data_IF_400612796190
#
_entry.id   IF_400612796190
#
_cell.length_a   1.000
_cell.length_b   1.000
_cell.length_c   1.000
_cell.angle_alpha   90.00
_cell.angle_beta   90.00
_cell.angle_gamma   90.00
#
_symmetry.space_group_name_H-M   'P 1'
#
loop_
_entity.id
_entity.type
_entity.pdbx_description
1 polymer ?
#
# COMPACT_ATOMS: atom_id res chain seq x y z
N UNK A 1 -0.53 -33.16 -25.73
CA UNK A 1 -1.16 -33.27 -24.08
C UNK A 1 0.08 -32.31 -23.45
N UNK A 2 1.03 -32.57 -24.04
CA UNK A 2 2.43 -31.99 -23.08
C UNK A 2 1.94 -30.11 -22.91
N UNK A 3 1.38 -29.75 -23.89
CA UNK A 3 1.02 -27.70 -24.55
C UNK A 3 0.04 -27.71 -23.32
N UNK A 4 -0.76 -28.96 -23.03
CA UNK A 4 -2.32 -28.38 -21.94
C UNK A 4 -1.87 -28.55 -20.47
N UNK A 5 -0.76 -29.20 -20.29
CA UNK A 5 -0.41 -29.58 -18.86
C UNK A 5 0.53 -28.10 -18.53
N UNK A 6 0.95 -27.64 -19.68
CA UNK A 6 2.20 -26.03 -19.23
C UNK A 6 1.22 -25.04 -19.19
N UNK A 7 0.42 -25.16 -20.44
CA UNK A 7 -1.30 -23.78 -19.92
C UNK A 7 -1.92 -24.11 -18.38
N UNK A 8 -1.93 -25.33 -17.99
CA UNK A 8 -2.71 -25.16 -17.26
C UNK A 8 -1.80 -25.42 -15.85
N UNK A 9 -0.44 -25.65 -15.86
CA UNK A 9 0.30 -25.26 -14.71
C UNK A 9 1.10 -23.39 -14.54
N UNK A 10 0.64 -23.10 -15.53
CA UNK A 10 0.86 -21.12 -15.69
C UNK A 10 -0.15 -20.77 -15.51
N UNK A 11 -1.72 -21.41 -15.41
CA UNK A 11 -3.06 -20.48 -14.94
C UNK A 11 -2.84 -20.63 -13.51
N UNK A 12 -2.81 -21.84 -13.34
CA UNK A 12 -2.91 -21.92 -11.24
C UNK A 12 -1.49 -21.34 -10.82
N UNK A 13 -0.49 -20.73 -11.05
CA UNK A 13 0.26 -20.32 -10.91
C UNK A 13 -0.35 -18.82 -10.96
N UNK A 14 -0.61 -18.44 -11.78
CA UNK A 14 -1.26 -16.87 -11.66
C UNK A 14 -2.56 -16.76 -10.73
N UNK A 15 -3.06 -17.68 -10.86
CA UNK A 15 -4.36 -17.74 -9.63
C UNK A 15 -3.85 -17.79 -8.53
N UNK A 16 -2.74 -19.15 -8.14
CA UNK A 16 -2.13 -18.61 -6.60
C UNK A 16 -1.57 -17.30 -6.10
N UNK A 17 -0.81 -16.62 -7.34
CA UNK A 17 -0.56 -15.06 -6.95
C UNK A 17 -1.13 -13.92 -6.78
N UNK A 18 -2.55 -14.14 -7.66
CA UNK A 18 -3.50 -13.27 -7.14
C UNK A 18 -4.64 -13.49 -5.94
N UNK A 19 -4.16 -14.97 -5.92
CA UNK A 19 -5.10 -15.23 -4.22
C UNK A 19 -4.25 -14.79 -3.34
N UNK A 20 -3.36 -14.54 -3.02
CA UNK A 20 -1.95 -14.33 -2.10
C UNK A 20 -2.33 -12.37 -2.11
N UNK A 21 -2.31 -12.07 -3.69
CA UNK A 21 -2.46 -10.25 -3.65
C UNK A 21 -4.03 -10.53 -2.90
N UNK A 22 -5.45 -10.60 -3.42
CA UNK A 22 -6.41 -10.50 -3.27
C UNK A 22 -6.71 -10.89 -1.11
N UNK A 23 -5.96 -11.42 -1.02
CA UNK A 23 -5.70 -12.48 0.52
C UNK A 23 -4.80 -11.04 1.57
N UNK A 24 -3.92 -10.23 0.83
CA UNK A 24 -3.68 -9.42 1.79
C UNK A 24 -4.02 -8.11 1.46
N UNK A 25 -4.93 -8.08 0.50
CA UNK A 25 -6.26 -6.67 0.25
C UNK A 25 -7.26 -7.14 1.45
N UNK A 26 -7.75 -7.92 1.50
CA UNK A 26 -8.47 -8.34 3.07
C UNK A 26 -8.21 -8.66 3.91
N UNK A 27 -7.31 -8.86 4.04
CA UNK A 27 -6.65 -8.49 5.69
C UNK A 27 -6.50 -6.99 6.46
N UNK A 28 -6.22 -5.69 5.55
CA UNK A 28 -6.17 -4.52 5.90
C UNK A 28 -7.56 -4.63 5.91
N UNK A 29 -8.73 -4.99 6.09
CA UNK A 29 -9.83 -4.13 5.57
C UNK A 29 -11.02 -4.99 6.84
N UNK A 30 -10.46 -6.14 8.29
CA UNK A 30 -11.37 -6.62 9.01
C UNK A 30 -11.30 -7.03 10.18
N UNK A 31 -11.04 -5.93 11.52
CA UNK A 31 -10.76 -6.36 12.73
C UNK A 31 -11.79 -7.54 12.67
N UNK A 32 -11.47 -8.40 13.06
CA UNK A 32 -11.67 -10.03 13.58
C UNK A 32 -11.82 -11.26 12.36
N UNK A 33 -11.48 -12.38 12.75
CA UNK A 33 -11.61 -13.01 11.91
C UNK A 33 -12.84 -14.22 12.12
N UNK A 34 -13.65 -14.65 11.23
CA UNK A 34 -15.07 -15.46 11.57
C UNK A 34 -14.32 -16.73 11.90
N UNK A 35 -15.08 -17.49 12.78
CA UNK A 35 -15.09 -18.93 12.88
C UNK A 35 -15.89 -18.99 11.79
N UNK A 36 -15.33 -20.22 11.15
CA UNK A 36 -16.49 -21.95 10.66
C UNK A 36 -16.07 -22.53 11.22
N UNK A 37 -17.26 -23.63 10.99
CA UNK A 37 -17.36 -25.02 11.68
C UNK A 37 -17.01 -26.01 10.60
N UNK A 38 -16.08 -26.93 11.38
CA UNK A 38 -15.55 -28.12 10.53
C UNK A 38 -16.65 -29.40 10.00
N UNK A 39 -16.64 -29.47 8.90
CA UNK A 39 -17.05 -30.82 8.61
C UNK A 39 -18.24 -31.06 7.13
N UNK A 40 -17.76 -31.64 6.17
CA UNK A 40 -18.34 -32.16 4.94
C UNK A 40 -18.19 -33.11 4.89
N UNK A 41 -18.01 -34.50 5.19
CA UNK A 41 -17.45 -35.83 4.71
C UNK A 41 -18.86 -36.43 3.60
N UNK A 42 -18.02 -36.82 2.51
CA UNK A 42 -18.74 -37.49 1.44
C UNK A 42 -18.35 -38.57 1.04
N UNK A 43 -18.87 -40.31 1.47
CA UNK A 43 -19.01 -41.59 1.08
C UNK A 43 -19.01 -41.55 -0.04
N UNK A 44 -17.47 -42.11 -1.01
CA UNK A 44 -17.90 -43.09 -2.29
C UNK A 44 -16.61 -44.41 -2.31
N UNK A 45 -16.83 -45.37 -2.91
CA UNK A 45 -15.87 -46.13 -3.35
C UNK A 45 -15.00 -46.51 -1.84
N UNK A 46 -15.06 -46.31 -0.32
CA UNK A 46 -14.50 -46.87 0.33
C UNK A 46 -12.76 -46.71 0.68
N UNK A 47 -12.46 -45.35 0.07
CA UNK A 47 -11.41 -44.56 0.15
C UNK A 47 -12.07 -43.24 0.97
N UNK A 48 -10.95 -43.15 2.25
CA UNK A 48 -11.71 -42.00 3.02
C UNK A 48 -10.82 -40.92 2.42
N UNK A 49 -10.63 -40.10 1.88
CA UNK A 49 -10.29 -38.95 1.14
C UNK A 49 -10.34 -37.59 2.49
N UNK A 50 -9.02 -37.26 3.24
CA UNK A 50 -9.19 -36.25 4.04
C UNK A 50 -8.45 -35.00 3.04
N UNK A 51 -9.25 -34.44 2.77
CA UNK A 51 -8.52 -33.22 1.71
C UNK A 51 -8.50 -32.28 2.80
N UNK A 52 -6.80 -32.22 3.10
CA UNK A 52 -6.33 -31.56 3.66
C UNK A 52 -5.68 -30.21 3.07
N UNK A 53 -6.24 -28.93 3.50
CA UNK A 53 -6.26 -27.85 1.97
C UNK A 53 -4.32 -27.63 1.90
N UNK A 54 -3.73 -27.52 3.07
CA UNK A 54 -2.21 -27.33 3.40
C UNK A 54 -1.12 -28.15 2.27
N UNK A 55 -1.87 -29.29 2.00
CA UNK A 55 -1.02 -30.81 1.43
C UNK A 55 -1.35 -30.84 -0.13
N UNK A 56 -2.16 -30.20 -0.59
CA UNK A 56 -2.80 -29.97 -2.36
C UNK A 56 -1.80 -28.62 -3.00
N UNK A 57 -1.79 -27.72 -1.82
CA UNK A 57 -0.55 -26.47 -2.42
C UNK A 57 0.77 -26.43 -1.79
N UNK A 58 1.01 -28.03 -0.99
CA UNK A 58 2.05 -28.55 -1.19
C UNK A 58 2.79 -28.91 -1.96
N UNK A 59 1.81 -29.81 -2.82
CA UNK A 59 2.57 -31.00 -4.11
C UNK A 59 2.35 -29.91 -5.69
N UNK A 60 1.67 -29.41 -5.54
CA UNK A 60 1.82 -28.09 -7.03
C UNK A 60 3.41 -27.12 -6.81
N UNK A 61 3.67 -27.03 -5.45
CA UNK A 61 5.10 -25.89 -5.64
C UNK A 61 6.22 -26.77 -5.84
N UNK A 62 6.38 -28.23 -5.96
CA UNK A 62 7.26 -29.22 -5.68
C UNK A 62 7.23 -29.59 -7.34
N UNK A 63 6.57 -29.00 -8.08
CA UNK A 63 7.11 -29.73 -9.49
C UNK A 63 7.72 -28.41 -10.93
N UNK A 64 7.53 -27.10 -10.47
CA UNK A 64 8.29 -25.93 -10.95
C UNK A 64 9.45 -25.32 -9.83
N UNK A 65 9.16 -25.04 -8.83
CA UNK A 65 10.37 -24.74 -8.43
C UNK A 65 11.21 -25.78 -8.08
N UNK A 66 12.74 -26.05 -9.29
CA UNK A 66 13.32 -26.87 -8.16
C UNK A 66 14.19 -26.61 -7.35
N UNK A 67 14.22 -27.24 -6.18
CA UNK A 67 14.42 -26.79 -4.90
C UNK A 67 16.39 -26.71 -4.80
N UNK A 68 16.53 -25.65 -5.81
CA UNK A 68 17.71 -24.58 -5.42
C UNK A 68 17.11 -23.66 -4.10
N UNK A 69 17.78 -24.07 -2.67
CA UNK A 69 17.86 -23.14 -1.63
C UNK A 69 18.45 -21.78 -2.31
N UNK A 70 17.56 -20.41 -2.47
CA UNK A 70 18.00 -19.31 -3.02
C UNK A 70 18.85 -18.60 -2.18
N UNK A 71 20.16 -18.99 -2.32
CA UNK A 71 20.59 -18.24 -1.34
C UNK A 71 21.01 -16.70 -1.14
N UNK A 72 21.42 -16.35 -0.52
CA UNK A 72 21.27 -15.05 0.05
C UNK A 72 22.79 -14.73 -0.56
N UNK A 73 23.84 -15.47 -0.37
CA UNK A 73 25.26 -15.72 -1.20
C UNK A 73 25.29 -14.90 -2.31
N UNK A 74 24.45 -15.25 -3.24
CA UNK A 74 24.31 -14.39 -4.69
C UNK A 74 24.70 -13.11 -4.62
N UNK A 75 23.31 -12.45 -4.10
CA UNK A 75 22.87 -11.59 -3.50
C UNK A 75 23.96 -10.27 -2.93
N UNK A 76 24.88 -10.57 -2.05
CA UNK A 76 26.08 -9.98 -1.56
C UNK A 76 27.33 -9.94 -2.22
N UNK A 77 27.49 -11.30 -3.09
CA UNK A 77 28.62 -11.01 -4.07
C UNK A 77 28.22 -10.23 -4.98
N UNK A 78 27.10 -10.05 -5.54
CA UNK A 78 26.52 -8.66 -6.97
C UNK A 78 27.02 -7.58 -5.82
N UNK A 79 26.24 -7.38 -4.68
CA UNK A 79 26.11 -5.67 -4.25
C UNK A 79 27.54 -5.50 -4.15
N UNK A 80 28.28 -6.19 -3.68
CA UNK A 80 29.38 -5.97 -3.28
C UNK A 80 30.71 -5.85 -4.16
N UNK A 81 30.31 -6.01 -5.56
CA UNK A 81 30.84 -6.06 -6.56
C UNK A 81 30.48 -5.38 -7.73
N UNK A 82 28.96 -4.36 -7.24
CA UNK A 82 28.63 -3.42 -8.00
C UNK A 82 29.66 -2.42 -8.44
N UNK A 83 29.16 -2.19 -9.94
CA UNK A 83 30.35 -1.27 -11.06
C UNK A 83 31.02 -0.01 -10.20
N UNK A 84 32.03 0.86 -10.71
CA UNK A 84 32.25 1.60 -10.49
C UNK A 84 31.97 2.95 -10.58
N UNK A 85 30.86 3.45 -11.64
CA UNK A 85 30.06 3.68 -12.58
C UNK A 85 29.04 4.19 -11.02
N UNK A 86 28.80 3.46 -10.25
CA UNK A 86 27.76 4.20 -9.09
C UNK A 86 28.63 4.49 -8.15
N UNK A 87 28.31 5.60 -7.73
CA UNK A 87 29.14 6.14 -6.50
C UNK A 87 29.24 5.76 -5.18
N UNK A 88 30.85 5.87 -4.42
CA UNK A 88 30.64 5.31 -3.37
C UNK A 88 30.37 6.39 -2.58
N UNK A 89 29.71 6.53 -1.71
CA UNK A 89 29.26 7.54 -0.72
C UNK A 89 30.15 7.69 0.57
N UNK A 90 30.84 9.14 1.09
CA UNK A 90 31.30 8.97 2.61
C UNK A 90 29.86 7.98 3.29
N UNK A 91 30.27 7.79 4.62
CA UNK A 91 29.39 7.44 6.00
C UNK A 91 28.53 8.28 5.93
N UNK A 92 28.79 9.50 6.34
CA UNK A 92 27.64 10.41 6.36
C UNK A 92 26.95 10.84 5.49
N UNK A 93 27.00 10.25 4.25
CA UNK A 93 26.13 11.20 3.09
C UNK A 93 25.59 9.48 2.27
N UNK A 94 25.49 8.39 2.41
CA UNK A 94 24.83 7.36 2.28
C UNK A 94 23.36 7.54 2.22
N UNK A 95 22.74 7.02 1.08
CA UNK A 95 21.23 7.16 0.68
C UNK A 95 20.78 6.32 1.60
N UNK A 96 21.22 5.17 1.46
CA UNK A 96 20.07 4.40 2.31
C UNK A 96 20.66 3.63 3.35
N UNK A 97 19.58 3.94 4.75
CA UNK A 97 19.82 4.07 5.85
C UNK A 97 20.01 2.93 6.46
N UNK A 98 20.85 1.62 5.95
CA UNK A 98 20.41 0.47 6.16
C UNK A 98 21.27 -0.11 7.79
N UNK A 99 22.59 1.09 8.41
CA UNK A 99 23.39 0.75 9.30
C UNK A 99 22.91 1.46 10.98
N UNK A 100 21.81 1.44 10.25
CA UNK A 100 20.80 2.29 11.43
C UNK A 100 19.53 1.65 11.32
N UNK A 101 19.25 0.62 10.65
CA UNK A 101 18.04 -0.25 10.49
C UNK A 101 17.25 -0.83 11.82
N UNK A 102 16.07 -0.39 11.78
CA UNK A 102 15.33 -0.18 13.68
C UNK A 102 13.60 -0.22 12.81
N UNK A 103 13.14 -1.28 12.76
CA UNK A 103 11.99 -1.63 12.87
C UNK A 103 10.91 -0.17 13.96
N UNK A 104 9.93 0.38 13.46
CA UNK A 104 9.39 1.14 14.36
C UNK A 104 8.25 -0.42 15.39
N UNK A 105 8.34 0.37 16.52
CA UNK A 105 7.56 -0.97 17.24
C UNK A 105 6.05 -0.48 16.80
N UNK A 106 5.50 1.02 16.16
CA UNK A 106 4.25 0.86 15.38
C UNK A 106 4.21 0.01 14.21
N UNK A 107 4.89 0.41 13.47
CA UNK A 107 5.01 -0.93 12.27
C UNK A 107 4.83 -1.93 12.57
N UNK A 108 5.50 -2.99 13.52
CA UNK A 108 5.67 -4.09 13.85
C UNK A 108 4.16 -4.25 14.16
N UNK A 109 3.21 -3.45 15.48
CA UNK A 109 2.16 -3.84 15.85
C UNK A 109 1.14 -3.89 14.51
N UNK A 110 0.98 -2.89 13.52
CA UNK A 110 0.10 -2.90 13.07
C UNK A 110 0.50 -3.61 11.67
N UNK A 111 1.88 -3.85 10.80
CA UNK A 111 1.77 -4.40 9.62
C UNK A 111 2.28 -6.17 10.17
N UNK A 112 2.78 -6.84 11.56
CA UNK A 112 3.56 -7.89 11.98
C UNK A 112 5.17 -7.68 11.26
N UNK A 113 6.17 -8.40 11.57
CA UNK A 113 7.45 -8.03 11.60
C UNK A 113 7.67 -8.19 9.42
N UNK A 114 7.09 -8.95 9.29
CA UNK A 114 7.22 -9.35 7.36
C UNK A 114 7.10 -7.73 7.18
N UNK A 115 5.93 -7.36 7.46
CA UNK A 115 5.02 -6.51 6.82
C UNK A 115 6.02 -4.95 7.05
N UNK A 116 6.41 -4.72 8.43
CA UNK A 116 7.18 -3.78 8.99
C UNK A 116 8.54 -3.71 7.98
N UNK A 117 9.14 -5.09 7.64
CA UNK A 117 10.48 -4.77 6.86
C UNK A 117 10.25 -4.58 5.57
N UNK A 118 9.12 -5.13 4.65
CA UNK A 118 8.60 -4.81 3.44
C UNK A 118 8.92 -2.97 3.58
N UNK A 119 7.92 -1.91 4.50
CA UNK A 119 7.92 -0.59 4.83
C UNK A 119 9.30 -0.29 4.35
N UNK A 120 9.98 -0.49 5.47
CA UNK A 120 11.63 -0.03 5.60
C UNK A 120 12.03 -0.41 4.23
N UNK A 121 12.13 -1.43 3.65
CA UNK A 121 12.91 -1.63 2.03
C UNK A 121 11.98 -0.83 1.24
N UNK A 122 10.54 -0.50 1.30
CA UNK A 122 10.02 0.35 0.18
C UNK A 122 10.29 1.54 0.39
N UNK A 123 10.67 2.35 1.97
CA UNK A 123 11.20 3.73 2.06
C UNK A 123 12.59 3.40 1.86
N UNK A 124 13.57 2.70 2.02
CA UNK A 124 14.56 2.53 1.29
C UNK A 124 15.06 2.61 -0.36
N UNK A 125 14.24 1.93 -0.94
CA UNK A 125 14.03 1.38 -2.10
C UNK A 125 13.23 2.00 -3.29
N UNK A 126 12.35 2.49 -2.74
CA UNK A 126 11.12 2.94 -3.25
C UNK A 126 9.81 1.82 -3.65
N UNK A 127 8.79 2.11 -4.41
CA UNK A 127 8.10 1.14 -4.32
C UNK A 127 8.33 -0.02 -5.91
N UNK A 128 8.06 -1.17 -5.47
CA UNK A 128 7.86 -2.43 -6.19
C UNK A 128 7.45 -2.46 -7.59
N UNK A 129 6.44 -1.13 -7.75
CA UNK A 129 5.81 -1.71 -8.96
C UNK A 129 6.47 -0.68 -10.17
N UNK A 130 7.16 0.21 -10.25
CA UNK A 130 8.20 0.80 -11.02
C UNK A 130 9.38 0.23 -11.51
N UNK A 131 9.51 -0.89 -12.04
CA UNK A 131 10.58 -1.80 -12.56
C UNK A 131 11.36 -2.37 -11.81
N UNK A 132 12.29 -2.79 -11.93
CA UNK A 132 13.70 -2.75 -11.69
C UNK A 132 14.55 -1.99 -10.81
N UNK A 133 14.55 -2.06 -9.83
CA UNK A 133 15.13 -1.06 -8.48
C UNK A 133 16.62 -0.37 -9.08
N UNK A 134 16.57 0.92 -9.35
CA UNK A 134 17.54 1.91 -9.12
C UNK A 134 18.66 1.86 -8.55
N UNK A 135 19.37 1.37 -8.44
CA UNK A 135 20.82 1.22 -7.46
C UNK A 135 21.58 2.84 -7.74
N UNK A 136 21.40 3.71 -7.11
CA UNK A 136 22.01 5.19 -6.89
C UNK A 136 23.25 4.95 -6.15
N UNK A 137 23.75 4.33 -5.66
CA UNK A 137 25.03 3.77 -5.00
C UNK A 137 25.26 2.56 -4.56
N UNK A 138 26.67 2.41 -4.45
CA UNK A 138 27.42 1.23 -3.68
C UNK A 138 28.44 1.28 -2.51
N UNK A 139 28.38 0.37 -1.91
CA UNK A 139 29.04 -0.18 -0.68
C UNK A 139 28.89 -0.85 0.11
N UNK A 140 29.17 -0.70 1.75
CA UNK A 140 29.07 -1.45 2.67
C UNK A 140 28.09 -1.60 3.12
N UNK A 141 26.92 -0.34 2.94
CA UNK A 141 25.65 0.29 3.53
C UNK A 141 24.67 -0.62 2.95
N UNK A 142 25.25 -0.21 1.51
CA UNK A 142 24.06 -1.27 0.62
C UNK A 142 24.01 -2.66 0.87
N UNK A 143 24.79 -3.34 1.14
CA UNK A 143 25.17 -4.65 1.40
C UNK A 143 24.90 -5.29 2.50
N UNK A 144 24.46 -4.30 3.56
CA UNK A 144 23.92 -5.03 4.79
C UNK A 144 22.53 -5.34 4.58
N UNK A 145 21.70 -4.49 3.59
CA UNK A 145 20.38 -5.28 3.25
C UNK A 145 20.00 -7.00 3.49
N UNK A 146 21.68 -7.18 3.25
CA UNK A 146 21.97 -9.04 2.44
C UNK A 146 21.20 -9.38 4.10
N UNK A 147 22.32 -8.90 5.10
CA UNK A 147 22.07 -9.66 6.13
C UNK A 147 20.79 -9.23 7.24
N UNK A 148 19.90 -8.17 6.71
CA UNK A 148 18.41 -7.59 7.62
C UNK A 148 17.91 -8.91 6.71
N UNK A 149 17.17 -9.25 5.28
CA UNK A 149 17.02 -9.96 4.72
C UNK A 149 17.40 -11.40 5.41
N UNK A 150 18.55 -12.41 5.37
CA UNK A 150 18.77 -13.07 6.15
C UNK A 150 18.11 -13.61 7.19
N UNK A 151 18.44 -12.11 8.09
CA UNK A 151 18.08 -12.56 9.53
C UNK A 151 16.23 -12.89 9.45
N UNK A 152 15.82 -12.16 8.59
CA UNK A 152 13.87 -12.24 8.62
C UNK A 152 13.96 -13.34 7.72
N UNK A 153 14.13 -13.82 7.10
CA UNK A 153 14.21 -14.95 6.42
C UNK A 153 14.20 -16.56 6.95
N UNK A 154 15.28 -16.78 8.11
CA UNK A 154 15.76 -17.21 9.06
C UNK A 154 14.51 -17.35 9.85
N UNK A 155 14.09 -16.53 10.58
CA UNK A 155 13.08 -16.47 10.70
C UNK A 155 11.31 -16.70 10.24
N UNK A 156 11.16 -16.43 8.83
CA UNK A 156 9.81 -16.71 8.15
C UNK A 156 10.69 -16.88 6.74
N UNK A 157 10.81 -18.10 6.53
CA UNK A 157 11.67 -18.59 5.47
C UNK A 157 10.62 -18.92 4.21
N UNK A 158 9.16 -18.53 4.37
CA UNK A 158 8.37 -19.25 3.32
C UNK A 158 7.49 -17.75 3.38
N UNK A 159 8.35 -16.85 4.10
CA UNK A 159 7.44 -15.26 3.29
C UNK A 159 8.14 -14.92 1.70
N UNK A 160 6.76 -15.16 1.02
CA UNK A 160 6.49 -14.24 -0.42
C UNK A 160 7.31 -13.20 -0.33
N UNK A 161 7.15 -12.00 0.13
CA UNK A 161 7.26 -10.43 0.29
C UNK A 161 9.12 -10.75 0.45
N UNK A 162 9.46 -11.13 1.37
CA UNK A 162 10.70 -11.03 1.62
C UNK A 162 12.01 -11.81 0.24
N UNK A 163 11.19 -13.17 -0.24
CA UNK A 163 12.14 -13.98 -0.75
C UNK A 163 12.29 -13.08 -2.07
N UNK A 164 10.63 -12.36 -3.00
CA UNK A 164 10.75 -11.22 -3.35
C UNK A 164 11.19 -10.29 -3.85
N UNK A 165 11.39 -9.44 -2.73
CA UNK A 165 12.89 -8.86 -2.42
C UNK A 165 14.15 -8.90 -2.88
N UNK A 166 14.44 -10.33 -2.23
CA UNK A 166 15.79 -11.02 -2.50
C UNK A 166 15.54 -11.16 -4.41
N UNK A 167 14.58 -11.27 -4.91
CA UNK A 167 14.89 -11.90 -6.02
C UNK A 167 14.79 -10.13 -7.45
N UNK A 168 14.35 -9.05 -6.49
CA UNK A 168 13.87 -7.78 -6.95
C UNK A 168 15.51 -6.85 -6.87
N UNK A 169 16.67 -7.60 -6.05
CA UNK A 169 17.34 -6.32 -5.90
C UNK A 169 18.63 -7.62 -6.31
N UNK A 170 18.35 -8.73 -6.64
CA UNK A 170 19.19 -9.81 -7.08
C UNK A 170 19.23 -9.10 -9.30
N UNK A 171 18.01 -9.04 -9.13
CA UNK A 171 17.92 -8.80 -10.86
C UNK A 171 18.51 -7.49 -10.84
N UNK A 172 17.98 -6.37 -10.11
CA UNK A 172 18.76 -5.23 -9.88
C UNK A 172 19.70 -4.87 -10.18
N UNK A 173 20.59 -5.55 -9.40
CA UNK A 173 22.16 -5.72 -8.87
C UNK A 173 22.54 -6.13 -10.94
N UNK A 174 22.38 -7.08 -11.37
CA UNK A 174 22.75 -8.00 -12.31
C UNK A 174 22.59 -6.99 -14.20
N UNK A 175 21.42 -6.09 -13.83
CA UNK A 175 21.29 -4.93 -14.51
C UNK A 175 22.40 -3.65 -14.73
N UNK A 176 23.00 -3.87 -13.47
CA UNK A 176 23.96 -2.81 -13.12
C UNK A 176 25.21 -3.08 -13.92
N UNK A 177 25.41 -4.50 -13.72
CA UNK A 177 26.87 -4.96 -14.43
C UNK A 177 26.84 -5.20 -16.22
N UNK A 178 24.91 -5.40 -16.34
CA UNK A 178 24.62 -5.87 -17.77
C UNK A 178 24.73 -4.31 -18.84
N UNK A 179 24.20 -3.02 -18.05
CA UNK A 179 24.28 -1.76 -18.18
C UNK A 179 25.82 -1.01 -18.29
N UNK A 180 26.59 -1.88 -17.76
CA UNK A 180 28.30 -1.31 -18.13
C UNK A 180 29.10 -2.17 -18.60
N UNK A 181 28.58 -3.45 -19.12
CA UNK A 181 29.09 -4.20 -20.47
C UNK A 181 30.28 -5.15 -19.03
N UNK A 182 30.23 -5.30 -18.10
CA UNK A 182 31.13 -6.04 -16.92
C UNK A 182 30.31 -7.17 -16.51
N UNK A 183 31.02 -8.05 -17.18
CA UNK A 183 30.92 -9.57 -16.88
C UNK A 183 30.57 -9.41 -15.17
N UNK A 184 29.78 -10.78 -14.81
CA UNK A 184 28.98 -10.87 -13.81
C UNK A 184 29.87 -11.94 -13.06
N UNK A 185 30.39 -10.92 -11.35
CA UNK A 185 30.42 -11.97 -10.71
C UNK A 185 30.79 -13.60 -10.71
N UNK A 186 31.29 -14.27 -10.83
CA UNK A 186 31.10 -15.74 -10.75
C UNK A 186 31.75 -16.09 -9.48
N UNK A 187 31.20 -17.35 -8.74
CA UNK A 187 31.55 -17.86 -7.83
C UNK A 187 32.73 -18.52 -7.64
N UNK A 188 33.45 -18.83 -8.60
CA UNK A 188 33.99 -20.01 -9.54
C UNK A 188 35.42 -19.76 -8.29
N UNK A 189 35.87 -20.56 -7.47
CA UNK A 189 36.66 -21.50 -6.78
C UNK A 189 37.76 -20.87 -5.60
N UNK A 190 37.22 -22.07 -4.50
CA UNK A 190 38.70 -21.86 -3.72
C UNK A 190 39.84 -21.69 -4.15
N UNK A 191 40.54 -20.68 -4.19
CA UNK A 191 42.21 -20.33 -4.59
C UNK A 191 42.62 -19.66 -5.96
N UNK A 192 42.78 -18.17 -5.53
CA UNK A 192 44.19 -17.61 -5.01
C UNK A 192 43.93 -16.33 -4.44
N UNK A 193 44.33 -15.52 -3.91
CA UNK A 193 44.33 -14.80 -2.99
C UNK A 193 44.80 -13.75 -3.76
N UNK A 194 44.04 -12.78 -4.22
CA UNK A 194 43.76 -11.44 -4.99
C UNK A 194 45.04 -10.48 -3.89
N UNK A 195 46.22 -10.85 -4.36
CA UNK A 195 47.31 -10.02 -3.76
C UNK A 195 46.84 -8.11 -4.44
N UNK A 196 46.14 -7.28 -3.27
CA UNK A 196 46.09 -6.01 -3.34
C UNK A 196 47.59 -5.62 -3.84
N UNK A 197 47.73 -5.13 -5.16
CA UNK A 197 48.80 -4.74 -5.98
C UNK A 197 48.60 -3.00 -4.99
N UNK A 198 49.65 -3.28 -3.93
CA UNK A 198 49.87 -1.88 -3.04
C UNK A 198 51.21 -1.64 -3.62
N UNK A 199 50.94 -0.53 -3.91
CA UNK A 199 52.03 0.70 -4.65
C UNK A 199 52.94 1.01 -3.03
N UNK A 200 53.73 0.51 -3.72
CA UNK A 200 55.32 0.59 -2.30
C UNK A 200 55.54 1.89 -2.15
N UNK A 201 54.80 2.32 -0.95
CA UNK A 201 55.96 3.25 -0.41
C UNK A 201 56.95 2.84 0.99
N UNK A 202 58.36 2.77 1.25
CA UNK A 202 58.51 2.07 2.46
C UNK A 202 58.61 3.23 3.24
N UNK A 203 58.71 2.66 4.72
CA UNK A 203 59.27 3.28 5.71
C UNK A 203 59.00 3.17 7.09
N UNK A 204 59.72 1.55 7.43
CA UNK A 204 60.26 1.43 8.69
C UNK A 204 59.31 1.12 10.15
N UNK A 205 59.47 0.54 11.13
CA UNK A 205 58.98 0.15 12.37
C UNK A 205 59.50 0.42 13.91
N UNK A 206 58.69 0.62 14.15
CA UNK A 206 58.74 1.12 16.19
C UNK A 206 57.06 0.17 16.86
N UNK A 207 57.57 -0.30 17.32
CA UNK A 207 57.19 -1.31 18.41
C UNK A 207 56.98 -0.30 19.93
N UNK A 208 55.30 0.00 20.26
CA UNK A 208 55.25 -0.21 21.73
C UNK A 208 54.00 -0.97 22.08
N UNK A 209 53.92 -1.30 22.80
CA UNK A 209 52.69 -2.22 23.89
C UNK A 209 52.20 -1.15 25.15
N UNK A 210 51.06 -1.07 24.93
CA UNK A 210 50.34 -0.16 26.38
C UNK A 210 49.19 -1.01 25.91
N UNK A 211 48.84 -1.68 27.74
CA UNK A 211 47.86 -1.84 28.15
C UNK A 211 46.50 -1.26 28.01
N UNK A 212 45.10 -1.79 28.06
CA UNK A 212 43.80 -1.94 28.46
C UNK A 212 43.96 -0.91 29.70
N UNK A 213 42.60 -0.17 29.62
CA UNK A 213 41.46 -0.58 30.71
C UNK A 213 39.96 -0.59 30.68
N UNK A 214 39.60 -1.29 30.75
CA UNK A 214 37.93 -1.58 31.22
C UNK A 214 37.73 -0.05 31.66
N UNK A 215 36.47 0.41 31.33
CA UNK A 215 35.40 1.28 31.89
C UNK A 215 34.29 0.84 31.72
N UNK A 216 32.98 0.20 31.99
CA UNK A 216 31.82 0.41 32.36
C UNK A 216 31.25 1.68 32.16
N UNK A 217 30.38 2.18 30.92
CA UNK A 217 29.55 3.16 30.94
C UNK A 217 27.83 3.05 30.64
N UNK A 218 27.40 3.35 31.42
CA UNK A 218 25.95 3.50 31.73
C UNK A 218 25.32 4.08 30.24
N UNK A 219 23.91 3.41 30.47
CA UNK A 219 22.91 3.22 29.77
C UNK A 219 22.50 5.14 29.49
N UNK A 220 22.21 6.03 28.12
CA UNK A 220 21.13 6.95 28.23
C UNK A 220 20.63 6.99 26.97
N UNK A 221 18.84 6.53 27.83
CA UNK A 221 18.41 6.35 26.84
C UNK A 221 18.17 7.87 26.03
N UNK A 222 18.31 8.42 24.51
CA UNK A 222 17.93 9.53 23.84
C UNK A 222 16.67 9.25 23.65
N UNK A 223 15.66 9.51 24.34
CA UNK A 223 14.10 10.11 23.63
C UNK A 223 14.69 10.78 22.23
N UNK A 224 14.12 10.13 21.22
CA UNK A 224 13.69 10.38 19.77
C UNK A 224 12.68 11.27 20.43
N UNK A 225 13.30 12.53 20.33
CA UNK A 225 12.65 13.70 19.66
C UNK A 225 11.15 13.86 18.54
N UNK A 226 9.84 13.44 18.88
CA UNK A 226 9.14 14.37 17.81
C UNK A 226 9.57 15.41 16.89
N UNK A 227 9.62 15.21 15.81
CA UNK A 227 9.78 17.23 14.82
C UNK A 227 8.84 17.56 15.51
N UNK A 228 8.87 18.05 16.46
CA UNK A 228 7.43 19.03 16.73
C UNK A 228 7.69 19.82 15.35
N UNK A 229 6.83 20.26 14.53
CA UNK A 229 6.52 20.88 13.99
C UNK A 229 7.19 22.62 13.85
N UNK A 230 8.50 22.13 12.93
CA UNK A 230 9.29 23.54 12.47
C UNK A 230 8.58 24.22 11.44
N UNK A 231 8.09 24.85 12.57
CA UNK A 231 7.13 26.61 11.11
C UNK A 231 8.33 26.69 10.12
N UNK A 232 7.32 26.30 9.47
CA UNK A 232 8.90 26.81 7.90
C UNK A 232 8.10 28.27 8.22
N UNK A 233 9.31 29.17 8.36
CA UNK A 233 8.81 30.74 8.64
C UNK A 233 9.50 31.37 7.18
N UNK A 234 9.42 30.52 5.88
CA UNK A 234 9.93 31.18 4.44
C UNK A 234 9.04 29.97 4.09
N UNK A 235 8.32 30.36 3.16
CA UNK A 235 7.02 29.88 2.33
C UNK A 235 7.58 30.18 0.58
N UNK A 236 8.88 30.93 0.47
CA UNK A 236 9.50 31.05 -0.42
C UNK A 236 10.27 29.99 -1.38
N UNK A 237 9.90 29.93 -2.59
CA UNK A 237 10.54 28.51 -3.62
C UNK A 237 11.10 29.25 -4.08
N UNK A 238 12.50 29.57 -4.32
CA UNK A 238 13.21 29.79 -5.54
C UNK A 238 13.41 29.29 -7.12
N UNK A 239 12.29 28.14 -7.38
CA UNK A 239 12.10 27.67 -8.88
C UNK A 239 10.92 29.03 -9.26
N UNK A 240 10.13 29.31 -8.36
CA UNK A 240 8.91 29.60 -8.25
C UNK A 240 8.37 31.13 -8.03
N UNK A 241 7.54 31.88 -8.83
CA UNK A 241 7.46 33.21 -8.56
C UNK A 241 5.86 33.34 -8.25
N UNK A 242 5.73 33.80 -7.31
CA UNK A 242 4.18 33.90 -6.62
C UNK A 242 3.21 34.86 -7.21
N UNK A 243 1.66 34.90 -8.05
CA UNK A 243 1.07 35.32 -8.24
C UNK A 243 0.12 35.51 -7.34
N UNK A 244 -0.17 36.82 -7.38
CA UNK A 244 -1.40 37.63 -5.79
C UNK A 244 -2.34 36.64 -6.53
N UNK A 245 -2.90 36.32 -5.30
CA UNK A 245 -4.32 35.68 -5.43
C UNK A 245 -5.26 36.42 -5.93
N UNK A 246 -6.03 36.29 -6.84
CA UNK A 246 -7.32 37.22 -7.18
C UNK A 246 -8.55 36.42 -6.36
N UNK A 247 -9.11 37.55 -5.48
CA UNK A 247 -10.51 37.19 -5.03
C UNK A 247 -11.26 37.11 -6.13
N UNK A 248 -11.99 35.63 -5.79
CA UNK A 248 -12.89 34.86 -6.92
C UNK A 248 -14.00 35.82 -6.96
N UNK A 249 -14.10 36.28 -8.55
CA UNK A 249 -14.86 37.33 -8.91
C UNK A 249 -16.45 36.49 -9.21
N UNK A 250 -16.51 35.10 -9.03
CA UNK A 250 -17.73 34.61 -9.56
C UNK A 250 -18.89 34.82 -8.43
N UNK A 251 -19.87 35.40 -8.92
CA UNK A 251 -21.27 35.37 -7.98
C UNK A 251 -21.91 34.44 -8.14
N UNK A 252 -21.72 33.41 -8.85
CA UNK A 252 -22.50 31.78 -8.41
C UNK A 252 -20.89 30.47 -8.42
N UNK A 253 -21.49 29.48 -8.09
CA UNK A 253 -20.63 28.44 -8.02
C UNK A 253 -20.47 27.72 -6.68
N UNK A 254 -19.47 26.82 -6.68
CA UNK A 254 -18.99 26.56 -5.32
C UNK A 254 -18.06 27.48 -5.47
N UNK A 255 -17.73 27.89 -4.53
CA UNK A 255 -16.73 28.79 -3.94
C UNK A 255 -15.86 28.12 -3.49
N UNK A 256 -14.03 28.53 -4.18
CA UNK A 256 -13.27 27.59 -3.80
C UNK A 256 -13.08 27.60 -2.16
N UNK A 257 -12.60 26.42 -1.76
CA UNK A 257 -12.38 26.21 -0.31
C UNK A 257 -11.33 27.09 0.43
N UNK A 258 -11.65 27.37 1.23
CA UNK A 258 -10.66 28.48 1.75
C UNK A 258 -9.11 27.55 2.19
N UNK A 259 -9.45 26.43 2.31
CA UNK A 259 -8.05 25.54 2.82
C UNK A 259 -7.39 25.22 1.91
N UNK A 260 -7.93 25.81 0.67
CA UNK A 260 -6.67 24.97 -0.73
C UNK A 260 -5.90 26.44 -0.59
N UNK A 261 -6.41 27.76 -0.18
CA UNK A 261 -5.49 28.63 -0.21
C UNK A 261 -4.44 28.79 0.69
N UNK A 262 -4.62 27.73 1.80
CA UNK A 262 -3.57 28.28 2.94
C UNK A 262 -2.57 26.76 2.70
N UNK A 263 -3.16 25.82 2.06
CA UNK A 263 -1.87 24.73 1.51
C UNK A 263 -1.11 25.05 0.28
N UNK A 264 -1.99 25.64 -0.77
CA UNK A 264 -1.37 26.28 -2.22
C UNK A 264 -1.03 27.05 -2.29
N UNK A 265 -0.10 28.07 -3.16
CA UNK A 265 0.13 29.21 -3.32
C UNK A 265 0.38 29.01 -5.15
N UNK A 266 -0.93 29.95 -5.66
CA UNK A 266 -0.71 30.44 -6.86
C UNK A 266 0.81 31.06 -7.43
N UNK A 267 1.45 30.73 -8.60
CA UNK A 267 2.37 30.81 -9.18
C UNK A 267 2.79 30.41 -10.28
N UNK A 268 3.73 31.01 -11.08
CA UNK A 268 4.45 30.36 -12.16
C UNK A 268 5.84 29.69 -11.48
N UNK A 269 6.51 29.00 -12.90
CA UNK A 269 7.51 28.65 -13.01
C UNK A 269 8.52 29.58 -13.44
N UNK A 270 9.58 30.46 -12.86
CA UNK A 270 10.75 31.69 -13.33
C UNK A 270 10.59 30.88 -14.63
N UNK A 271 11.63 29.98 -14.99
CA UNK A 271 11.85 29.70 -16.26
C UNK A 271 10.59 29.50 -17.54
N UNK A 272 9.65 29.42 -16.91
CA UNK A 272 8.30 29.60 -18.08
C UNK A 272 7.23 30.31 -17.41
N UNK A 273 7.31 31.73 -17.04
CA UNK A 273 6.19 32.34 -17.04
C UNK A 273 4.87 32.44 -17.26
N UNK A 274 4.43 31.54 -18.67
CA UNK A 274 3.61 30.70 -19.26
C UNK A 274 2.52 29.71 -18.62
N UNK A 275 3.12 29.51 -17.99
CA UNK A 275 2.63 27.74 -17.35
C UNK A 275 2.53 28.26 -15.37
N UNK A 276 1.21 28.96 -15.47
CA UNK A 276 0.53 28.86 -14.16
C UNK A 276 0.06 27.49 -13.60
N UNK A 277 0.57 27.45 -11.84
CA UNK A 277 0.73 26.39 -11.27
C UNK A 277 0.25 26.77 -9.78
N UNK A 278 -0.56 25.53 -9.18
CA UNK A 278 -0.67 25.64 -7.74
C UNK A 278 0.92 24.90 -7.14
N UNK A 279 1.60 25.34 -6.57
CA UNK A 279 2.36 25.20 -5.72
C UNK A 279 2.41 24.49 -4.11
N UNK A 280 2.42 23.50 -3.58
CA UNK A 280 2.52 23.05 -2.27
C UNK A 280 2.92 24.61 -1.34
N UNK A 281 2.86 24.83 0.19
CA UNK A 281 3.03 25.97 0.87
C UNK A 281 4.34 25.17 1.27
N UNK A 282 4.95 24.23 1.02
CA UNK A 282 5.69 23.34 2.03
C UNK A 282 7.26 23.37 0.62
N UNK A 283 6.57 23.93 -0.69
CA UNK A 283 7.10 23.07 -1.99
C UNK A 283 8.52 22.89 -2.02
N UNK A 284 9.38 24.23 -1.39
CA UNK A 284 10.72 24.61 -1.34
C UNK A 284 11.47 22.81 -0.68
N UNK A 285 10.43 21.92 -0.21
CA UNK A 285 11.19 21.13 0.51
C UNK A 285 10.51 19.74 -0.16
N UNK A 286 9.39 19.67 -0.51
CA UNK A 286 8.31 18.59 -0.91
C UNK A 286 8.33 18.31 -2.04
N UNK A 287 9.04 19.75 -3.15
CA UNK A 287 8.96 20.01 -4.16
C UNK A 287 7.88 19.83 -5.30
N UNK A 288 6.39 20.11 -4.56
CA UNK A 288 5.01 19.43 -5.16
C UNK A 288 4.17 20.45 -5.30
N UNK A 289 3.94 20.50 -6.84
CA UNK A 289 3.56 21.55 -7.54
C UNK A 289 2.28 20.63 -8.91
N UNK A 290 1.20 21.46 -8.74
CA UNK A 290 0.13 20.84 -9.74
C UNK A 290 -0.24 21.88 -11.32
N UNK A 291 -0.94 21.25 -12.08
CA UNK A 291 -1.36 22.61 -12.94
C UNK A 291 -2.66 23.29 -12.58
N UNK A 292 -2.42 24.63 -12.90
CA UNK A 292 -3.61 25.43 -12.67
C UNK A 292 -5.20 24.65 -13.58
N UNK A 293 -6.17 25.20 -13.11
CA UNK A 293 -6.55 25.51 -11.72
C UNK A 293 -6.01 24.07 -10.61
N UNK A 294 -6.68 24.86 -9.45
CA UNK A 294 -6.50 23.80 -8.45
C UNK A 294 -7.09 22.71 -8.06
N UNK A 295 -6.81 21.56 -8.17
CA UNK A 295 -7.40 19.99 -8.46
C UNK A 295 -7.53 19.88 -6.27
N UNK A 296 -8.54 20.44 -6.10
CA UNK A 296 -8.58 20.49 -4.98
C UNK A 296 -8.41 18.40 -4.15
N UNK A 297 -8.98 17.62 -4.98
CA UNK A 297 -8.45 16.58 -4.26
C UNK A 297 -7.47 16.25 -4.02
N UNK A 298 -6.34 16.19 -5.09
CA UNK A 298 -4.88 16.26 -5.32
C UNK A 298 -4.00 16.69 -4.50
N UNK A 299 -4.46 18.00 -4.24
CA UNK A 299 -3.70 19.11 -2.94
C UNK A 299 -4.22 18.60 -2.11
N UNK A 300 -5.22 18.38 -0.94
CA UNK A 300 -5.94 17.84 -0.40
C UNK A 300 -5.17 16.61 0.24
N UNK A 301 -5.15 15.75 -1.09
CA UNK A 301 -4.51 13.61 -0.58
C UNK A 301 -2.95 14.22 -0.24
N UNK A 302 -2.10 15.23 -0.97
CA UNK A 302 -0.74 15.95 -0.64
C UNK A 302 -0.97 16.38 0.71
N UNK A 303 -1.47 17.53 0.79
CA UNK A 303 -1.71 18.28 1.86
C UNK A 303 -1.95 17.20 3.12
N UNK A 304 -2.64 16.33 3.63
CA UNK A 304 -2.91 15.30 4.62
C UNK A 304 -1.51 14.37 4.98
N UNK A 305 -0.68 14.36 4.10
CA UNK A 305 0.38 13.33 4.09
C UNK A 305 1.76 14.44 4.25
N UNK A 306 1.92 15.81 3.99
CA UNK A 306 2.68 16.17 3.43
C UNK A 306 3.79 16.93 4.84
N UNK A 307 4.89 16.10 5.24
CA UNK A 307 5.39 16.41 6.82
C UNK A 307 6.07 17.97 6.75
N UNK A 308 5.80 18.81 5.44
CA UNK A 308 6.50 19.91 5.70
C UNK A 308 5.22 21.17 5.64
N UNK A 309 3.99 20.77 5.35
CA UNK A 309 2.97 22.28 5.82
C UNK A 309 2.82 21.80 7.63
N UNK A 310 2.28 23.12 8.20
CA UNK A 310 2.23 22.87 9.69
C UNK A 310 1.04 21.69 10.01
N UNK A 311 0.88 21.37 11.07
CA UNK A 311 0.26 20.05 11.47
C UNK A 311 -1.37 20.32 11.34
N UNK A 312 -1.75 21.90 11.88
CA UNK A 312 -3.08 22.21 12.00
C UNK A 312 -3.56 21.82 10.79
N UNK A 313 -2.69 22.70 9.38
CA UNK A 313 -3.40 22.35 7.62
C UNK A 313 -3.43 21.03 7.56
N UNK A 314 -2.30 19.85 7.48
CA UNK A 314 -2.64 18.37 7.87
C UNK A 314 -4.06 17.88 8.37
N UNK A 315 -3.79 18.38 9.17
CA UNK A 315 -5.23 17.98 10.05
C UNK A 315 -6.48 18.18 9.76
N UNK A 316 -6.74 19.52 9.03
CA UNK A 316 -8.02 20.26 8.29
C UNK A 316 -7.62 19.56 7.03
N UNK A 317 -6.93 18.87 6.09
CA UNK A 317 -7.06 18.26 4.85
C UNK A 317 -7.86 16.71 4.80
N UNK A 318 -7.38 16.23 6.44
CA UNK A 318 -7.89 14.94 6.54
C UNK A 318 -9.25 14.95 6.66
N UNK A 319 -9.44 15.64 7.76
CA UNK A 319 -11.18 16.38 8.23
C UNK A 319 -11.96 16.35 6.51
N UNK A 320 -11.70 17.36 6.43
CA UNK A 320 -11.78 17.72 4.40
C UNK A 320 -12.21 16.09 3.64
N UNK A 321 -10.90 15.78 3.45
CA UNK A 321 -11.02 14.42 2.63
C UNK A 321 -11.96 13.56 3.15
N UNK A 322 -12.31 12.96 4.82
CA UNK A 322 -13.42 12.91 4.87
C UNK A 322 -14.43 13.04 5.21
N UNK A 323 -14.70 14.21 4.75
CA UNK A 323 -16.48 14.70 5.18
C UNK A 323 -16.66 14.70 3.53
N UNK A 324 -15.65 14.42 2.73
CA UNK A 324 -16.15 13.74 0.88
C UNK A 324 -16.37 12.14 0.66
N UNK A 325 -15.36 11.30 2.04
CA UNK A 325 -15.56 10.02 1.83
C UNK A 325 -16.81 9.08 2.16
N UNK A 326 -17.37 10.10 3.22
CA UNK A 326 -18.58 9.83 4.08
C UNK A 326 -19.96 9.63 2.63
N UNK A 327 -20.51 8.79 2.34
CA UNK A 327 -22.01 7.98 1.94
C UNK A 327 -22.70 9.35 2.62
N UNK A 328 -24.02 8.87 2.14
CA UNK A 328 -25.12 9.87 2.45
C UNK A 328 -25.34 9.14 4.15
N UNK A 329 -25.54 10.54 5.00
CA UNK A 329 -25.20 10.22 6.63
C UNK A 329 -26.48 8.77 7.20
N UNK A 330 -25.35 7.99 7.30
CA UNK A 330 -26.68 6.97 8.18
C UNK A 330 -27.13 7.55 9.59
N UNK A 331 -28.13 8.05 8.96
CA UNK A 331 -29.02 8.32 10.15
C UNK A 331 -29.33 7.11 11.32
N UNK A 332 -28.23 6.94 12.55
CA UNK A 332 -28.60 5.87 13.42
C UNK A 332 -29.37 6.21 14.18
N UNK A 333 -30.47 5.62 13.72
CA UNK A 333 -31.40 6.14 15.04
C UNK A 333 -31.44 6.08 16.76
N UNK A 334 -31.61 7.08 17.13
CA UNK A 334 -31.13 7.15 18.95
C UNK A 334 -31.41 5.76 19.99
N UNK A 335 -30.93 5.05 19.86
CA UNK A 335 -31.23 3.87 20.69
C UNK A 335 -31.49 4.31 22.54
N UNK A 336 -33.18 4.60 22.24
CA UNK A 336 -33.92 5.41 23.58
C UNK A 336 -32.49 4.20 24.65
N UNK A 337 -31.66 4.60 25.52
CA UNK A 337 -31.72 4.17 26.70
C UNK A 337 -32.47 4.56 27.59
N UNK A 338 -34.02 3.93 27.64
CA UNK A 338 -34.65 3.70 28.73
C UNK A 338 -33.51 3.39 30.06
N UNK A 339 -33.34 4.39 30.97
CA UNK A 339 -32.20 3.87 32.18
C UNK A 339 -32.67 4.81 33.14
N UNK A 340 -33.84 4.44 34.67
CA UNK A 340 -33.93 4.68 35.19
C UNK A 340 -34.22 6.31 35.91
N UNK A 341 -35.08 6.39 36.70
CA UNK A 341 -35.49 7.45 37.57
C UNK A 341 -34.44 7.71 38.87
N UNK A 342 -34.44 8.92 39.57
CA UNK A 342 -34.61 8.88 40.97
C UNK A 342 -35.79 10.11 41.22
N UNK A 343 -36.47 9.63 42.51
CA UNK A 343 -37.66 10.56 42.80
C UNK A 343 -37.08 11.63 43.76
N UNK A 344 -37.83 12.78 43.57
CA UNK A 344 -38.04 13.79 44.58
C UNK A 344 -38.99 14.72 44.18
N UNK A 345 -40.24 14.79 44.64
CA UNK A 345 -41.21 15.45 45.54
C UNK A 345 -42.28 16.56 44.63
N UNK A 346 -42.97 16.45 44.62
CA UNK A 346 -44.47 17.51 45.30
C UNK A 346 -44.09 18.80 44.61
N UNK A 347 -44.97 19.25 43.87
CA UNK A 347 -46.81 20.29 44.36
C UNK A 347 -47.43 20.50 43.47
N UNK A 348 -48.86 20.26 43.91
CA UNK A 348 -50.36 20.37 43.94
C UNK A 348 -50.63 21.34 42.23
N UNK A 349 -51.55 20.60 41.32
CA UNK A 349 -52.55 21.43 41.44
C UNK A 349 -53.52 20.19 40.72
N UNK A 350 -54.80 20.09 40.87
CA UNK A 350 -56.03 19.45 40.39
C UNK A 350 -56.42 20.40 39.21
N UNK A 351 -56.94 20.01 38.26
CA UNK A 351 -57.77 20.43 37.39
C UNK A 351 -58.67 19.26 36.58
N UNK A 352 -60.02 19.18 36.57
CA UNK A 352 -60.48 18.25 35.27
C UNK A 352 -60.44 17.47 34.42
N UNK A 353 -61.11 16.27 34.24
CA UNK A 353 -61.22 14.83 33.46
C UNK A 353 -61.54 15.78 32.18
N UNK A 354 -61.05 15.60 30.96
CA UNK A 354 -62.05 15.80 29.75
C UNK A 354 -61.40 14.57 28.86
N UNK A 355 -62.16 13.56 28.74
CA UNK A 355 -62.02 12.49 27.86
C UNK A 355 -61.93 12.80 25.94
N UNK A 356 -60.78 12.60 25.47
CA UNK A 356 -61.11 13.12 24.10
C UNK A 356 -60.42 11.55 23.37
N UNK A 357 -61.58 11.55 22.59
CA UNK A 357 -61.37 10.25 21.44
C UNK A 357 -60.08 10.46 21.10
N UNK A 358 -59.46 9.59 20.54
CA UNK A 358 -58.38 9.48 19.91
C UNK A 358 -58.54 9.11 18.08
N UNK A 359 -58.67 10.09 17.67
CA UNK A 359 -58.66 10.98 16.12
C UNK A 359 -57.20 10.05 15.11
N UNK A 360 -58.03 9.06 14.39
CA UNK A 360 -56.87 8.38 13.53
C UNK A 360 -56.49 9.54 12.94
N UNK A 361 -55.19 9.84 12.64
CA UNK A 361 -54.62 10.71 12.16
C UNK A 361 -53.70 10.00 10.75
N UNK A 362 -54.26 9.64 9.42
CA UNK A 362 -53.69 9.05 8.72
C UNK A 362 -52.32 9.89 7.96
N UNK A 363 -51.18 9.77 8.36
CA UNK A 363 -50.00 10.24 8.05
C UNK A 363 -49.77 10.46 6.46
N UNK A 364 -50.74 10.72 5.40
CA UNK A 364 -50.34 10.57 4.32
C UNK A 364 -49.19 11.41 3.43
N UNK A 365 -47.87 11.43 4.08
CA UNK A 365 -47.12 12.18 3.35
C UNK A 365 -45.56 11.51 3.53
N UNK A 366 -45.59 10.13 3.17
CA UNK A 366 -44.05 9.39 3.02
C UNK A 366 -43.75 9.01 1.95
N UNK A 367 -44.59 9.14 0.87
CA UNK A 367 -44.44 8.52 -0.73
C UNK A 367 -42.79 9.13 -1.88
N UNK A 368 -43.04 10.45 -1.46
CA UNK A 368 -41.83 11.27 -1.78
C UNK A 368 -40.58 10.89 -1.68
N UNK A 369 -40.21 10.34 -0.08
CA UNK A 369 -39.07 10.27 -0.03
C UNK A 369 -38.41 8.91 -0.38
N UNK A 370 -39.36 7.88 -0.43
CA UNK A 370 -39.67 6.85 -0.24
C UNK A 370 -38.51 6.46 -1.92
N UNK A 371 -39.35 6.90 -2.68
CA UNK A 371 -39.01 6.89 -4.33
C UNK A 371 -37.63 7.71 -4.54
N UNK A 372 -37.38 8.78 -3.60
CA UNK A 372 -35.86 9.37 -3.52
C UNK A 372 -34.72 8.14 -3.49
N UNK A 373 -34.88 7.41 -2.16
CA UNK A 373 -34.07 6.52 -2.05
C UNK A 373 -33.95 5.54 -2.71
N UNK A 374 -35.15 4.57 -2.67
CA UNK A 374 -34.90 3.54 -4.41
C UNK A 374 -33.82 4.25 -5.21
N UNK A 375 -34.00 5.25 -5.83
CA UNK A 375 -33.27 5.53 -7.26
C UNK A 375 -32.01 5.70 -6.74
N UNK A 376 -31.75 6.30 -5.25
CA UNK A 376 -29.91 5.94 -5.01
C UNK A 376 -29.71 5.26 -4.67
N UNK A 377 -30.60 3.69 -4.76
CA UNK A 377 -30.25 2.39 -4.00
C UNK A 377 -30.03 1.70 -5.69
N UNK A 378 -30.64 2.11 -6.36
CA UNK A 378 -30.79 1.52 -7.70
C UNK A 378 -29.14 2.00 -8.55
N UNK A 379 -29.24 3.41 -8.59
CA UNK A 379 -27.82 3.56 -9.06
C UNK A 379 -26.33 3.16 -8.61
N UNK A 380 -26.08 3.19 -6.69
CA UNK A 380 -25.37 2.52 -6.21
C UNK A 380 -25.23 1.03 -6.64
N UNK A 381 -26.57 0.46 -7.24
CA UNK A 381 -26.19 -1.15 -7.53
C UNK A 381 -25.87 -1.46 -8.73
N UNK A 382 -25.82 -0.10 -9.40
CA UNK A 382 -25.89 -0.45 -10.92
C UNK A 382 -24.11 -0.18 -11.17
N UNK A 383 -23.75 0.60 -10.17
CA UNK A 383 -22.32 1.16 -10.49
C UNK A 383 -21.29 0.09 -9.77
N UNK A 384 -21.95 -0.39 -9.04
CA UNK A 384 -21.38 -1.87 -8.35
C UNK A 384 -20.87 -2.77 -9.24
N UNK A 385 -22.39 -3.42 -9.73
CA UNK A 385 -22.33 -4.26 -11.09
C UNK A 385 -21.26 -3.67 -12.36
N UNK A 386 -21.55 -2.69 -12.58
CA UNK A 386 -20.08 -1.65 -13.57
C UNK A 386 -18.64 -1.90 -13.19
N UNK A 387 -19.10 -1.90 -11.86
CA UNK A 387 -17.26 -1.92 -11.38
C UNK A 387 -16.70 -3.31 -11.04
N UNK A 388 -17.63 -4.59 -10.34
CA UNK A 388 -17.72 -5.67 -10.67
C UNK A 388 -17.24 -6.41 -12.33
N UNK A 389 -18.02 -6.03 -13.02
CA UNK A 389 -17.71 -6.78 -14.05
C UNK A 389 -16.42 -6.06 -14.68
N UNK A 390 -16.14 -5.07 -15.02
CA UNK A 390 -14.94 -4.36 -14.88
C UNK A 390 -13.96 -5.26 -14.38
N UNK A 391 -13.93 -5.68 -12.70
CA UNK A 391 -12.81 -5.88 -12.47
C UNK A 391 -12.66 -7.58 -13.05
N UNK A 392 -14.11 -8.32 -12.90
CA UNK A 392 -13.28 -9.82 -13.56
C UNK A 392 -13.35 -9.52 -15.20
N UNK A 393 -13.46 -8.72 -15.53
CA UNK A 393 -12.89 -8.43 -16.95
C UNK A 393 -11.13 -8.52 -17.11
N UNK A 394 -11.05 -7.59 -16.16
CA UNK A 394 -9.03 -6.94 -16.07
C UNK A 394 -8.73 -8.44 -15.44
N UNK A 395 -9.17 -8.85 -14.75
CA UNK A 395 -8.85 -9.91 -14.16
C UNK A 395 -8.56 -11.33 -15.60
N UNK A 396 -9.53 -11.21 -16.23
CA UNK A 396 -9.18 -12.30 -17.02
C UNK A 396 -8.30 -12.01 -18.29
N UNK A 397 -8.22 -10.40 -18.85
CA UNK A 397 -7.63 -10.33 -19.73
C UNK A 397 -6.08 -9.97 -19.11
N UNK A 398 -5.52 -9.89 -18.31
CA UNK A 398 -4.16 -9.09 -17.51
C UNK A 398 -3.94 -11.15 -17.35
N UNK A 399 -4.53 -12.16 -16.57
CA UNK A 399 -3.85 -13.27 -16.81
C UNK A 399 -4.23 -14.07 -17.64
N UNK A 400 -4.80 -13.89 -18.76
CA UNK A 400 -4.95 -14.60 -20.14
C UNK A 400 -5.56 -15.70 -20.06
N UNK A 401 -6.51 -15.60 -19.28
CA UNK A 401 -8.20 -16.59 -18.93
C UNK A 401 -9.07 -16.55 -20.04
N UNK A 402 -9.24 -17.64 -20.52
CA UNK A 402 -10.58 -17.98 -21.85
C UNK A 402 -11.83 -17.49 -21.22
N UNK A 403 -12.47 -16.24 -21.55
CA UNK A 403 -13.00 -15.96 -21.46
C UNK A 403 -14.55 -16.89 -20.96
N UNK A 404 -14.24 -18.21 -21.79
CA UNK A 404 -15.53 -19.68 -21.65
C UNK A 404 -15.11 -19.91 -19.95
N UNK A 405 -14.29 -19.70 -18.91
CA UNK A 405 -13.90 -19.70 -17.79
C UNK A 405 -15.13 -19.09 -17.03
N UNK A 406 -15.67 -17.83 -17.25
CA UNK A 406 -16.42 -17.77 -17.14
C UNK A 406 -17.62 -17.94 -17.06
N UNK A 407 -18.18 -18.85 -17.76
CA UNK A 407 -19.17 -19.77 -17.43
C UNK A 407 -18.97 -20.74 -16.46
N UNK A 408 -18.11 -21.73 -16.50
CA UNK A 408 -17.57 -22.50 -15.63
C UNK A 408 -18.58 -22.45 -14.16
N UNK A 409 -19.01 -23.83 -13.18
CA UNK A 409 -19.72 -23.71 -12.58
C UNK A 409 -18.58 -23.40 -11.28
N UNK A 410 -17.49 -23.76 -11.09
CA UNK A 410 -16.63 -23.47 -9.99
C UNK A 410 -16.34 -21.97 -9.84
N UNK A 411 -16.50 -21.37 -11.08
CA UNK A 411 -15.95 -19.57 -11.43
C UNK A 411 -17.00 -19.04 -10.40
N UNK A 412 -18.37 -19.39 -11.22
CA UNK A 412 -19.62 -18.82 -10.64
C UNK A 412 -19.51 -18.99 -9.34
N UNK A 413 -19.34 -20.16 -8.69
CA UNK A 413 -19.89 -20.71 -7.08
C UNK A 413 -18.61 -19.72 -6.51
N UNK A 414 -16.95 -19.84 -6.84
CA UNK A 414 -16.50 -18.99 -6.13
C UNK A 414 -16.92 -17.17 -5.91
N UNK A 415 -17.68 -16.48 -7.25
CA UNK A 415 -17.55 -15.35 -7.24
C UNK A 415 -19.14 -15.27 -6.30
N UNK A 416 -19.96 -16.33 -5.96
CA UNK A 416 -20.96 -16.32 -5.24
C UNK A 416 -20.32 -16.51 -3.71
N UNK A 417 -19.68 -16.64 -3.49
CA UNK A 417 -18.87 -16.74 -2.21
C UNK A 417 -18.54 -15.40 -1.87
N UNK A 418 -17.99 -15.08 -2.51
CA UNK A 418 -17.35 -13.98 -2.65
C UNK A 418 -18.14 -12.53 -2.38
N UNK A 419 -18.98 -12.36 -3.47
CA UNK A 419 -20.43 -11.69 -3.67
C UNK A 419 -21.04 -11.56 -2.54
N UNK A 420 -21.23 -12.66 -1.41
CA UNK A 420 -22.24 -13.06 -0.62
C UNK A 420 -23.62 -12.78 -0.41
N UNK A 421 -23.83 -12.30 0.36
CA UNK A 421 -25.59 -12.08 0.37
C UNK A 421 -25.78 -10.67 -0.82
N UNK A 422 -25.02 -10.05 -1.39
CA UNK A 422 -25.08 -8.56 -2.24
C UNK A 422 -25.49 -9.07 -3.86
N UNK A 423 -25.70 -9.73 -4.21
CA UNK A 423 -26.59 -10.59 -5.34
C UNK A 423 -25.60 -10.44 -6.81
N UNK A 424 -24.32 -9.95 -6.37
CA UNK A 424 -23.62 -10.13 -7.89
C UNK A 424 -23.73 -11.27 -8.28
N UNK A 425 -23.79 -11.03 -9.99
CA UNK A 425 -23.64 -12.32 -10.28
C UNK A 425 -22.77 -12.27 -11.76
N UNK A 426 -21.81 -12.61 -12.26
CA UNK A 426 -20.85 -12.26 -13.15
C UNK A 426 -21.00 -12.68 -14.41
N UNK A 427 -20.24 -11.87 -15.17
CA UNK A 427 -20.58 -12.06 -16.50
C UNK A 427 -20.59 -12.74 -17.08
N UNK A 428 -21.01 -13.33 -17.82
CA UNK A 428 -21.12 -14.40 -18.86
C UNK A 428 -19.91 -14.06 -19.72
N UNK A 429 -19.51 -15.66 -20.37
CA UNK A 429 -18.17 -15.42 -21.57
C UNK A 429 -19.06 -14.84 -22.45
N UNK A 430 -19.79 -14.45 -23.24
CA UNK A 430 -20.80 -13.69 -24.19
C UNK A 430 -20.56 -12.21 -24.19
N UNK A 431 -20.71 -12.31 -22.58
CA UNK A 431 -20.48 -10.34 -21.92
C UNK A 431 -19.77 -10.06 -22.24
N UNK A 432 -18.21 -10.83 -21.52
CA UNK A 432 -16.76 -10.54 -21.38
C UNK A 432 -16.25 -10.35 -22.89
N UNK A 433 -16.79 -11.46 -23.79
CA UNK A 433 -16.23 -11.35 -25.69
C UNK A 433 -16.65 -10.18 -26.21
N UNK A 434 -17.97 -9.68 -26.11
CA UNK A 434 -18.41 -9.06 -27.08
C UNK A 434 -18.55 -7.67 -26.61
N UNK A 435 -18.79 -7.45 -25.09
CA UNK A 435 -19.01 -5.91 -24.59
C UNK A 435 -17.61 -5.07 -24.11
N UNK A 436 -17.25 -5.96 -23.16
CA UNK A 436 -16.53 -5.83 -21.85
C UNK A 436 -15.36 -5.35 -22.03
N UNK A 437 -14.64 -6.14 -22.85
CA UNK A 437 -13.11 -6.19 -23.61
C UNK A 437 -13.44 -5.54 -24.99
N UNK A 438 -14.44 -5.39 -25.67
CA UNK A 438 -14.58 -4.84 -26.86
C UNK A 438 -14.22 -3.11 -25.86
N UNK A 439 -15.40 -2.34 -25.59
CA UNK A 439 -15.36 -1.61 -25.12
C UNK A 439 -13.98 -1.40 -23.97
N UNK A 440 -13.28 -1.80 -23.94
CA UNK A 440 -11.81 -1.02 -23.09
C UNK A 440 -11.04 -1.08 -23.99
N UNK A 441 -10.76 -2.12 -25.27
CA UNK A 441 -10.22 -1.79 -26.44
C UNK A 441 -10.38 -0.51 -26.85
N UNK A 442 -11.68 -0.29 -27.41
CA UNK A 442 -12.15 1.24 -27.79
C UNK A 442 -11.92 2.58 -27.18
N UNK A 443 -11.08 2.37 -25.59
CA UNK A 443 -11.02 3.65 -25.07
C UNK A 443 -9.28 3.39 -24.62
#
# INVERSE_FOLDING_TARGET
MSSFILAGAYILRKLADIIVNIYSYFVDASSFPPQVPSLLAGYDNGLLYMLNPCAFLSRCRALSISGGKFAPANLQLYLSHLPDSLHLPEPIQATYPFDLFEISPEDLEDYGETGAVNRELEIAFGSRHNGPIVFVERGPVLVQVVDILRTYLQKDPNSAVLQKWVDDLTTSAKLCFSHDNIPLPTASGPGQPMELRGTSCAGGPSTTRVVAPSTASKKSLRSVQKLDSKKISDTNDLAYEDIPELEDPRKGGAKLLPLLLQVSVHCHVKDKPSEERARCIGSRLCHTSWKWPRARQRILDHASKCGYIEAKLRDAAVVELARKAAGPAIVIPDERVDGDQPSSQKSHSQVAATTVTSSKLTTATSSASQKMMESFQAKGKKVMLENGDYAVMKFFVCCGIPPSVANAKEFKEMVAVLAGQRGYTPPSSTKLEKTLIVNEVLQ
#
